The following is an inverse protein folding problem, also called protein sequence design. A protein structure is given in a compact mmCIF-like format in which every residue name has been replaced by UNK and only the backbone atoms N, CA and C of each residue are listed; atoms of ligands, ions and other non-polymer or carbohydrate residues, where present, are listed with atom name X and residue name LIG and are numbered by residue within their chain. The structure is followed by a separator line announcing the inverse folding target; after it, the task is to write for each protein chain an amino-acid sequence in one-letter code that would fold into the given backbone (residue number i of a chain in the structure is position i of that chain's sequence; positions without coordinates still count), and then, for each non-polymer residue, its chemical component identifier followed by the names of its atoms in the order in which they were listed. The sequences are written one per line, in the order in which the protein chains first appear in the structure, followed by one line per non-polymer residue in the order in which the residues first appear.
data_IF_843547724838
#
_entry.id   IF_843547724838
#
_cell.length_a   1.000
_cell.length_b   1.000
_cell.length_c   1.000
_cell.angle_alpha   90.00
_cell.angle_beta   90.00
_cell.angle_gamma   90.00
#
_symmetry.space_group_name_H-M   'P 1'
#
loop_
_entity.id
_entity.type
_entity.pdbx_description
1 polymer ?
#
# COMPACT_ATOMS: atom_id res chain seq x y z
N UNK A 1 2.43 3.00 19.86
CA UNK A 1 1.65 2.26 18.56
C UNK A 1 1.16 1.36 18.73
N UNK A 2 0.71 0.11 17.94
CA UNK A 2 0.53 -1.43 18.23
C UNK A 2 -0.08 -1.53 17.30
N UNK A 3 0.09 -2.52 16.02
CA UNK A 3 -0.52 -2.69 14.94
C UNK A 3 -0.62 -4.38 15.15
N UNK A 4 -1.67 -4.78 14.16
CA UNK A 4 -2.29 -5.92 13.41
C UNK A 4 -3.24 -6.50 12.07
N UNK A 5 -3.14 -7.68 11.80
CA UNK A 5 -4.45 -7.63 11.22
C UNK A 5 -5.87 -7.24 11.61
N UNK A 6 -7.07 -7.55 11.18
CA UNK A 6 -8.53 -7.10 11.80
C UNK A 6 -8.90 -8.19 12.53
N UNK A 7 -8.43 -9.47 12.47
CA UNK A 7 -8.47 -10.41 13.00
C UNK A 7 -7.64 -10.52 14.37
N UNK A 8 -6.87 -9.72 14.83
CA UNK A 8 -6.01 -9.71 15.64
C UNK A 8 -7.09 -8.59 16.75
N UNK A 9 -8.19 -8.09 16.38
CA UNK A 9 -8.58 -6.98 17.31
C UNK A 9 -9.40 -7.88 18.42
N UNK A 10 -10.07 -8.80 18.47
CA UNK A 10 -10.42 -9.85 19.26
C UNK A 10 -9.97 -11.48 18.92
N UNK A 11 -9.43 -12.23 19.60
CA UNK A 11 -9.16 -12.03 20.84
C UNK A 11 -8.06 -11.30 21.13
N UNK A 12 -7.04 -11.21 20.39
CA UNK A 12 -5.56 -11.45 20.70
C UNK A 12 -5.20 -10.12 21.23
N UNK A 13 -5.38 -8.95 20.40
CA UNK A 13 -5.11 -7.67 21.35
C UNK A 13 -5.96 -6.95 22.31
N UNK A 14 -7.37 -7.45 22.47
CA UNK A 14 -8.05 -7.35 23.97
C UNK A 14 -7.44 -8.25 24.77
N UNK A 15 -6.58 -9.27 24.83
CA UNK A 15 -6.59 -9.74 25.74
C UNK A 15 -4.55 -9.16 26.18
N UNK A 16 -3.95 -8.79 24.97
CA UNK A 16 -3.23 -8.16 25.22
C UNK A 16 -3.25 -6.94 26.28
N UNK A 17 -4.26 -6.55 25.86
CA UNK A 17 -4.65 -4.71 26.56
C UNK A 17 -4.78 -5.28 27.82
N UNK A 18 -5.50 -6.38 28.10
CA UNK A 18 -6.03 -6.74 29.77
C UNK A 18 -4.62 -7.38 30.78
N UNK A 19 -3.97 -8.26 29.81
CA UNK A 19 -2.60 -8.37 30.07
C UNK A 19 -1.76 -7.31 30.73
N UNK A 20 -1.23 -6.60 29.70
CA UNK A 20 -0.34 -5.48 29.88
C UNK A 20 -1.00 -4.49 30.85
N UNK A 21 -2.49 -3.89 30.80
CA UNK A 21 -2.75 -2.88 32.07
C UNK A 21 -3.06 -3.64 33.34
N UNK A 22 -2.96 -5.18 33.25
CA UNK A 22 -3.31 -5.67 34.17
C UNK A 22 -2.47 -5.57 35.33
N UNK A 23 -1.08 -5.58 34.73
CA UNK A 23 0.35 -5.62 35.18
C UNK A 23 0.76 -4.24 35.37
N UNK A 24 0.59 -3.21 34.63
CA UNK A 24 0.85 -2.06 35.04
C UNK A 24 -0.26 -1.08 35.32
N UNK A 25 -1.04 -0.94 35.45
CA UNK A 25 -2.02 -0.19 36.22
C UNK A 25 -2.19 1.45 35.51
N UNK A 26 -1.95 0.99 34.56
CA UNK A 26 -1.66 2.34 33.33
C UNK A 26 -1.80 1.70 31.82
N UNK A 27 -2.58 2.21 30.76
CA UNK A 27 -2.83 2.45 29.34
C UNK A 27 -1.14 2.13 28.81
N UNK A 28 -0.84 1.47 28.47
CA UNK A 28 0.13 1.08 27.57
C UNK A 28 0.01 1.34 26.47
N UNK A 29 -0.54 1.51 25.69
CA UNK A 29 -0.85 1.72 24.22
C UNK A 29 -1.61 2.61 24.07
N UNK A 30 -1.57 3.45 23.11
CA UNK A 30 -2.49 4.74 22.72
C UNK A 30 -3.35 4.49 21.22
N UNK A 31 -2.71 3.88 20.60
CA UNK A 31 -3.00 3.91 19.21
C UNK A 31 -2.73 2.97 18.79
N UNK A 32 -3.80 2.10 18.27
CA UNK A 32 -4.30 0.49 17.79
C UNK A 32 -4.18 1.05 16.11
N UNK A 33 -3.48 -0.04 15.25
CA UNK A 33 -3.92 0.40 13.74
C UNK A 33 -3.91 -1.05 13.05
N UNK A 34 -5.27 -1.68 12.39
CA UNK A 34 -5.62 -2.73 12.14
C UNK A 34 -5.94 -2.69 10.74
N UNK A 35 -4.76 -3.86 9.80
CA UNK A 35 -4.89 -3.60 8.39
C UNK A 35 -6.25 -4.70 8.11
N UNK A 36 -6.95 -4.36 7.34
CA UNK A 36 -8.55 -4.88 6.91
C UNK A 36 -7.93 -6.34 5.96
N UNK A 37 -8.80 -6.91 6.08
CA UNK A 37 -8.93 -8.62 5.04
C UNK A 37 -8.81 -8.56 3.63
N UNK A 38 -7.87 -9.31 3.42
CA UNK A 38 -7.96 -9.82 2.09
C UNK A 38 -9.07 -10.54 1.64
N UNK A 39 -9.56 -10.50 0.46
CA UNK A 39 -10.72 -11.53 -0.03
C UNK A 39 -10.32 -12.30 -1.19
N UNK A 40 -10.45 -13.35 -2.00
CA UNK A 40 -10.66 -13.56 -2.28
C UNK A 40 -11.83 -13.85 -3.38
N UNK A 41 -12.14 -13.44 -4.51
CA UNK A 41 -13.75 -13.88 -4.99
C UNK A 41 -14.81 -13.33 -3.98
N UNK A 42 -14.60 -12.52 -3.07
CA UNK A 42 -15.67 -12.20 -1.83
C UNK A 42 -15.22 -13.20 -0.72
N UNK A 43 -14.98 -14.29 -1.03
CA UNK A 43 -14.47 -14.63 0.31
C UNK A 43 -12.86 -14.85 0.93
N UNK A 44 -12.85 -14.63 2.26
CA UNK A 44 -11.66 -14.64 2.75
C UNK A 44 -10.68 -15.77 2.34
N UNK A 45 -9.47 -14.82 2.35
CA UNK A 45 -8.26 -16.44 2.06
C UNK A 45 -8.09 -16.59 3.14
N UNK A 46 -7.79 -17.98 3.13
CA UNK A 46 -7.45 -19.23 4.10
C UNK A 46 -6.54 -20.09 3.55
N UNK A 47 -5.81 -20.57 4.30
CA UNK A 47 -4.60 -21.74 3.45
C UNK A 47 -5.59 -22.89 3.68
N UNK A 48 -6.41 -23.03 4.77
CA UNK A 48 -7.47 -23.67 5.13
C UNK A 48 -8.57 -24.35 4.18
N UNK A 49 -9.19 -23.21 3.39
CA UNK A 49 -10.09 -23.13 2.15
C UNK A 49 -9.18 -23.07 1.17
N UNK A 50 -7.78 -23.53 0.86
CA UNK A 50 -7.13 -23.59 -0.29
C UNK A 50 -7.47 -22.30 -0.96
N UNK A 51 -7.78 -21.06 -1.00
CA UNK A 51 -8.32 -19.70 -1.63
C UNK A 51 -7.49 -18.68 -1.38
N UNK A 52 -5.93 -19.32 -1.71
CA UNK A 52 -4.71 -18.39 -1.20
C UNK A 52 -3.28 -18.64 -2.11
N UNK A 53 -3.22 -17.72 -2.80
CA UNK A 53 -1.78 -17.41 -3.26
C UNK A 53 -0.63 -17.21 -2.71
N UNK A 54 0.47 -17.75 -2.83
CA UNK A 54 2.03 -17.13 -2.37
C UNK A 54 2.60 -16.54 -3.70
N UNK A 55 3.08 -15.43 -3.40
CA UNK A 55 4.13 -14.32 -3.84
C UNK A 55 5.06 -15.65 -5.30
N UNK A 56 5.63 -16.52 -4.88
CA UNK A 56 5.90 -17.40 -5.79
C UNK A 56 5.21 -17.85 -7.00
N UNK A 57 4.14 -17.83 -6.30
CA UNK A 57 3.14 -19.02 -7.58
C UNK A 57 2.17 -17.47 -8.78
N UNK A 58 2.54 -15.92 -8.10
CA UNK A 58 2.17 -14.74 -8.72
C UNK A 58 3.31 -14.65 -9.94
N UNK A 59 4.92 -14.96 -9.34
CA UNK A 59 5.58 -14.70 -10.18
C UNK A 59 6.20 -15.92 -11.21
N UNK A 60 5.82 -16.87 -11.03
CA UNK A 60 5.52 -17.97 -11.58
C UNK A 60 4.55 -17.75 -13.16
N UNK A 61 3.27 -17.53 -12.48
CA UNK A 61 2.55 -17.01 -13.52
C UNK A 61 2.97 -15.78 -14.23
N UNK A 62 4.66 -15.07 -14.14
CA UNK A 62 5.07 -13.89 -15.20
C UNK A 62 4.20 -12.47 -14.63
N UNK A 63 3.92 -12.40 -13.44
CA UNK A 63 3.56 -11.37 -12.47
C UNK A 63 5.00 -10.61 -12.22
N UNK A 64 5.53 -9.35 -12.12
CA UNK A 64 6.50 -8.46 -11.14
C UNK A 64 6.18 -8.89 -9.81
N UNK A 65 7.71 -9.58 -8.69
CA UNK A 65 7.06 -9.50 -7.31
C UNK A 65 6.63 -8.30 -6.69
N UNK A 66 6.65 -7.50 -7.12
CA UNK A 66 5.88 -6.17 -6.41
C UNK A 66 4.71 -5.67 -6.78
N UNK A 67 3.98 -6.60 -8.00
CA UNK A 67 2.91 -5.82 -8.65
C UNK A 67 1.51 -6.44 -7.46
N UNK A 68 1.61 -7.22 -6.49
CA UNK A 68 0.93 -7.35 -5.25
C UNK A 68 0.96 -6.35 -4.19
N UNK A 69 2.54 -5.80 -4.06
CA UNK A 69 2.50 -4.41 -3.32
C UNK A 69 2.16 -3.29 -4.01
N UNK A 70 1.69 -3.27 -5.24
CA UNK A 70 1.79 -1.96 -5.94
C UNK A 70 0.18 -1.81 -5.99
N UNK A 71 -0.57 -3.13 -6.08
CA UNK A 71 -1.78 -3.69 -5.89
C UNK A 71 -2.34 -2.73 -4.54
N UNK A 72 -2.08 -3.36 -3.60
CA UNK A 72 -1.95 -3.52 -2.02
C UNK A 72 -2.00 -1.72 -1.62
N UNK A 73 -1.34 -1.09 -2.02
CA UNK A 73 -1.05 0.56 -2.29
C UNK A 73 -2.11 1.08 -2.45
N UNK A 74 -3.34 0.35 -3.42
CA UNK A 74 -4.24 1.39 -3.97
C UNK A 74 -5.64 1.07 -3.27
N UNK A 75 -5.48 0.42 -2.21
CA UNK A 75 -6.30 0.70 -1.25
C UNK A 75 -6.00 1.04 0.17
N UNK A 76 -7.58 1.51 0.65
CA UNK A 76 -7.11 2.33 2.19
C UNK A 76 -6.36 1.14 3.67
N UNK A 77 -5.20 0.78 3.91
CA UNK A 77 -4.70 -0.35 4.73
C UNK A 77 -6.08 -0.66 5.60
N UNK A 78 -7.20 -0.17 6.20
CA UNK A 78 -8.18 -0.14 7.08
C UNK A 78 -9.10 -0.81 6.17
N UNK A 79 -9.11 -0.47 4.95
CA UNK A 79 -10.62 -1.52 4.32
C UNK A 79 -10.27 -2.96 3.29
N UNK A 80 -11.15 -3.77 3.44
CA UNK A 80 -10.85 -5.02 3.07
C UNK A 80 -10.59 -4.90 1.27
N UNK A 81 -9.34 -5.63 1.10
CA UNK A 81 -8.97 -5.59 -0.30
C UNK A 81 -9.58 -7.06 -0.58
N UNK A 82 -10.12 -6.69 -2.02
CA UNK A 82 -10.76 -7.79 -3.20
C UNK A 82 -9.57 -7.78 -3.81
N UNK A 83 -9.24 -9.08 -3.61
CA UNK A 83 -7.95 -9.59 -4.80
C UNK A 83 -8.73 -10.15 -6.18
N UNK A 84 -8.54 -9.91 -7.32
CA UNK A 84 -8.24 -10.83 -8.45
C UNK A 84 -7.59 -10.38 -9.19
N UNK A 85 -7.27 -11.54 -10.28
CA UNK A 85 -6.39 -11.42 -11.28
C UNK A 85 -6.45 -10.31 -12.35
N UNK A 86 -6.80 -9.77 -12.67
CA UNK A 86 -7.39 -8.73 -12.86
C UNK A 86 -7.18 -7.19 -12.66
N UNK A 87 -7.23 -7.39 -10.99
CA UNK A 87 -6.49 -5.88 -10.55
C UNK A 87 -5.02 -6.39 -10.34
N UNK A 88 -4.37 -7.52 -10.21
CA UNK A 88 -3.25 -7.65 -10.15
C UNK A 88 -2.75 -7.51 -11.49
N UNK A 89 -3.03 -7.80 -12.60
CA UNK A 89 -2.93 -7.34 -13.88
C UNK A 89 -2.79 -6.07 -14.43
N UNK A 90 -3.15 -5.07 -13.33
CA UNK A 90 -3.24 -3.60 -13.49
C UNK A 90 -2.57 -3.16 -13.20
N UNK A 91 -2.34 -3.56 -11.59
CA UNK A 91 -1.17 -3.03 -11.04
C UNK A 91 0.27 -3.39 -11.79
N UNK A 92 0.44 -4.23 -12.09
CA UNK A 92 1.37 -5.09 -12.93
C UNK A 92 2.12 -3.79 -14.15
N UNK A 93 0.95 -3.71 -14.73
CA UNK A 93 1.36 -2.68 -15.93
C UNK A 93 1.53 -1.49 -15.20
N UNK A 94 0.67 -0.94 -14.53
CA UNK A 94 1.47 0.40 -13.85
C UNK A 94 2.58 0.45 -13.19
N UNK A 95 3.03 -0.82 -12.42
CA UNK A 95 3.79 -0.68 -11.87
C UNK A 95 4.85 -0.49 -12.40
N UNK A 96 5.16 -1.46 -14.03
CA UNK A 96 6.28 -1.16 -15.13
C UNK A 96 5.94 -0.13 -15.73
N UNK A 97 5.12 1.28 -15.87
CA UNK A 97 4.76 1.85 -16.37
C UNK A 97 6.12 3.36 -15.82
N UNK A 98 5.44 2.81 -14.19
CA UNK A 98 5.95 4.06 -13.22
C UNK A 98 7.73 3.73 -12.97
N UNK A 99 7.95 2.54 -13.30
CA UNK A 99 9.82 1.72 -13.49
C UNK A 99 10.26 2.44 -14.82
N UNK A 100 9.37 2.73 -16.06
CA UNK A 100 9.74 3.02 -17.08
C UNK A 100 9.90 4.63 -17.60
N UNK A 101 8.82 5.15 -16.98
CA UNK A 101 9.45 6.72 -16.56
C UNK A 101 9.93 7.11 -15.30
N UNK A 102 10.45 6.48 -14.61
CA UNK A 102 11.71 6.63 -13.26
C UNK A 102 12.95 6.36 -14.20
N UNK A 103 13.16 5.76 -15.07
CA UNK A 103 14.33 5.37 -15.76
C UNK A 103 14.70 6.30 -16.58
N UNK A 104 13.57 6.54 -17.69
CA UNK A 104 13.67 8.15 -18.28
C UNK A 104 13.86 9.18 -17.51
N UNK A 105 13.55 9.29 -16.66
CA UNK A 105 14.30 10.58 -15.59
C UNK A 105 15.40 10.45 -14.95
N UNK A 106 15.82 9.18 -14.74
CA UNK A 106 17.21 8.66 -13.94
C UNK A 106 18.11 8.94 -15.06
N UNK A 107 17.76 9.25 -16.58
CA UNK A 107 18.64 9.34 -17.98
C UNK A 107 18.44 11.18 -18.36
N UNK A 108 17.79 11.18 -17.96
CA UNK A 108 17.87 13.16 -18.37
C UNK A 108 18.76 13.42 -17.86
N UNK A 109 19.90 14.09 -18.44
CA UNK A 109 20.84 14.73 -17.82
C UNK A 109 20.92 16.31 -17.72
N UNK A 110 19.71 16.60 -17.22
CA UNK A 110 19.41 18.08 -16.99
C UNK A 110 19.47 17.97 -15.71
N UNK A 111 20.30 18.82 -14.99
CA UNK A 111 19.69 19.77 -13.47
C UNK A 111 18.93 20.64 -13.36
N UNK A 112 17.27 20.01 -13.52
CA UNK A 112 16.33 20.09 -13.34
C UNK A 112 15.82 20.95 -11.91
N UNK A 113 15.88 22.65 -11.86
CA UNK A 113 15.85 23.41 -10.41
C UNK A 113 14.19 23.34 -10.54
N UNK A 114 13.77 22.43 -9.36
CA UNK A 114 12.64 21.76 -8.33
C UNK A 114 11.75 23.21 -8.92
N UNK A 115 10.87 22.45 -9.76
CA UNK A 115 9.19 23.52 -10.36
C UNK A 115 8.46 23.60 -9.12
N UNK A 116 7.63 24.72 -9.60
CA UNK A 116 6.46 25.00 -8.30
C UNK A 116 5.38 23.92 -8.53
N UNK A 117 5.40 23.06 -9.64
CA UNK A 117 4.24 21.87 -9.99
C UNK A 117 4.99 20.85 -9.19
N UNK A 118 6.37 20.50 -9.00
CA UNK A 118 6.53 19.50 -8.38
C UNK A 118 6.38 19.84 -6.79
N UNK A 119 6.51 20.57 -6.37
CA UNK A 119 6.63 21.38 -4.90
C UNK A 119 4.86 21.13 -4.82
N UNK A 120 3.69 21.46 -5.58
CA UNK A 120 2.27 21.17 -5.87
C UNK A 120 2.01 19.69 -5.43
N UNK A 121 3.04 18.78 -6.16
CA UNK A 121 2.73 17.66 -6.10
C UNK A 121 3.09 16.74 -4.81
N UNK A 122 4.12 17.35 -4.11
CA UNK A 122 5.01 16.55 -2.74
C UNK A 122 3.63 17.15 -2.01
N UNK A 123 3.31 18.05 -1.62
CA UNK A 123 2.58 18.64 -0.97
C UNK A 123 1.29 17.96 -0.98
N UNK A 124 0.65 17.64 -2.13
CA UNK A 124 -0.38 17.03 -2.24
C UNK A 124 -0.54 15.43 -1.63
N UNK A 125 0.82 14.81 -2.27
CA UNK A 125 1.15 13.63 -1.61
C UNK A 125 1.47 13.66 -0.28
N UNK A 126 2.19 13.99 0.35
CA UNK A 126 2.37 14.08 1.97
C UNK A 126 1.06 14.51 2.56
N UNK A 127 0.38 15.33 2.09
CA UNK A 127 -1.09 15.07 2.65
C UNK A 127 -2.05 14.49 2.32
N UNK A 128 -1.93 13.50 1.39
CA UNK A 128 -2.78 11.85 1.09
C UNK A 128 -2.27 11.31 2.55
N UNK A 129 -1.12 11.09 2.43
CA UNK A 129 -0.19 10.00 3.72
C UNK A 129 -0.53 10.14 5.14
N UNK A 130 -0.27 11.83 5.30
CA UNK A 130 -0.67 12.48 6.93
C UNK A 130 -2.65 11.97 7.31
N UNK A 131 -3.18 11.63 6.49
CA UNK A 131 -4.92 11.72 6.20
C UNK A 131 -5.35 9.85 6.73
N UNK A 132 -4.74 9.52 7.84
CA UNK A 132 -4.43 7.95 7.88
C UNK A 132 -3.96 7.34 6.81
N UNK A 133 -3.15 7.19 6.18
CA UNK A 133 -2.50 7.05 5.34
C UNK A 133 -3.42 6.70 3.97
N UNK A 134 -4.03 7.39 3.79
CA UNK A 134 -4.73 7.33 1.86
C UNK A 134 -3.57 6.90 0.95
N UNK A 135 -3.15 6.22 1.12
CA UNK A 135 -2.77 5.81 0.18
C UNK A 135 -3.31 5.34 -1.45
N UNK A 136 -4.51 5.22 -1.18
CA UNK A 136 -5.22 5.07 -3.08
C UNK A 136 -5.06 6.87 -3.15
N UNK A 137 -5.22 7.61 -2.67
CA UNK A 137 -5.26 9.11 -2.92
C UNK A 137 -3.67 9.82 -3.23
N UNK A 138 -2.61 9.02 -2.44
CA UNK A 138 -1.70 9.31 -3.03
C UNK A 138 -0.78 8.55 -3.97
N UNK A 139 -1.46 7.00 -4.52
CA UNK A 139 -1.12 6.33 -5.42
C UNK A 139 -1.76 6.69 -6.80
N UNK A 140 -2.94 8.15 -6.73
CA UNK A 140 -3.62 8.74 -7.79
C UNK A 140 -2.70 9.31 -7.99
N UNK A 141 -2.24 10.29 -7.22
CA UNK A 141 -1.49 11.48 -8.09
C UNK A 141 -0.05 11.20 -8.61
N UNK A 142 0.63 9.72 -7.86
CA UNK A 142 1.98 8.92 -8.45
C UNK A 142 1.76 8.76 -10.01
N UNK A 143 0.01 8.15 -10.04
CA UNK A 143 -0.26 8.23 -11.82
C UNK A 143 -0.72 9.40 -12.11
N UNK A 144 -0.82 10.05 -11.62
CA UNK A 144 -0.98 11.86 -11.93
C UNK A 144 0.56 12.58 -12.40
N UNK A 145 1.52 12.46 -12.09
CA UNK A 145 2.85 13.01 -12.56
C UNK A 145 3.76 11.74 -13.21
N UNK A 146 3.31 10.10 -13.16
CA UNK A 146 3.63 9.57 -14.01
C UNK A 146 3.42 9.47 -15.97
N UNK A 147 1.95 10.34 -15.80
CA UNK A 147 1.63 10.43 -17.24
C UNK A 147 1.96 12.41 -17.26
N UNK A 148 2.29 13.06 -16.09
CA UNK A 148 2.64 14.50 -16.72
C UNK A 148 3.90 14.66 -17.38
N UNK A 149 3.69 15.98 -18.33
CA UNK A 149 5.24 16.58 -19.04
C UNK A 149 6.58 16.75 -17.85
N UNK A 150 6.15 16.65 -16.15
CA UNK A 150 7.57 16.90 -15.52
C UNK A 150 8.72 16.16 -15.91
N UNK A 151 9.56 16.95 -15.97
CA UNK A 151 10.88 16.70 -15.75
C UNK A 151 11.76 15.86 -14.83
N UNK A 152 12.67 15.02 -15.54
CA UNK A 152 13.28 14.25 -14.46
C UNK A 152 14.39 15.14 -13.37
N UNK A 153 14.08 14.99 -12.23
CA UNK A 153 14.85 15.66 -11.14
C UNK A 153 16.12 14.94 -10.63
N UNK A 154 17.06 15.34 -10.51
CA UNK A 154 18.10 14.37 -9.59
C UNK A 154 17.32 14.74 -7.94
#
# INVERSE_FOLDING_TARGET
MHTGGADNVFPHHEAELAQSEGVTGHRVVSHWMHGGLLLLAGSRMAKSAGNFFRITELIDQGFDPLAFRYLALQAKYRTKLNFSAEGLAGADRALKLLRERVAEWAASDGAVSRSADADAFEARFRAAIADDLDLPAAMALVSEVVRSELPGAE
#
